data_IF_540790890186
#
_entry.id   IF_540790890186
#
_cell.length_a   1.000
_cell.length_b   1.000
_cell.length_c   1.000
_cell.angle_alpha   90.00
_cell.angle_beta   90.00
_cell.angle_gamma   90.00
#
_symmetry.space_group_name_H-M   'P 1'
#
loop_
_entity.id
_entity.type
_entity.pdbx_description
1 polymer ?
#
# COMPACT_ATOMS: atom_id res chain seq x y z
N UNK A 1 -10.20 -3.14 32.71
CA UNK A 1 -8.42 -2.79 32.34
C UNK A 1 -8.24 -1.65 31.57
N UNK A 2 -7.79 -0.90 32.58
CA UNK A 2 -7.98 0.91 32.14
C UNK A 2 -7.06 1.19 30.45
N UNK A 3 -7.73 1.66 29.89
CA UNK A 3 -7.10 2.08 28.60
C UNK A 3 -6.46 3.03 28.47
N UNK A 4 -5.57 3.10 28.00
CA UNK A 4 -4.63 4.59 28.44
C UNK A 4 -4.32 5.03 26.56
N UNK A 5 -4.70 6.32 26.38
CA UNK A 5 -4.72 7.17 25.60
C UNK A 5 -3.72 8.31 24.33
N UNK A 6 -2.77 7.46 24.35
CA UNK A 6 -1.57 8.23 24.09
C UNK A 6 -0.91 7.42 22.67
N UNK A 7 -1.10 6.47 21.81
CA UNK A 7 -1.42 5.81 20.48
C UNK A 7 -2.18 6.04 19.90
N UNK A 8 -2.64 6.49 19.39
CA UNK A 8 -3.75 6.55 18.56
C UNK A 8 -3.73 5.58 16.93
N UNK A 9 -3.61 4.50 16.88
CA UNK A 9 -3.26 3.81 16.23
C UNK A 9 -2.70 2.09 16.82
N UNK A 10 -4.29 1.52 17.73
CA UNK A 10 -4.07 0.35 18.43
C UNK A 10 -4.81 -0.55 17.40
N UNK A 11 -5.02 -0.62 16.03
CA UNK A 11 -5.09 -1.98 15.30
C UNK A 11 -4.97 -0.97 14.01
N UNK A 12 -4.10 -1.45 13.63
CA UNK A 12 -3.10 -0.61 11.82
C UNK A 12 -3.89 -1.65 11.11
N UNK A 13 -4.91 -1.53 10.17
CA UNK A 13 -5.35 -1.88 8.76
C UNK A 13 -4.64 -1.61 7.90
N UNK A 14 -3.78 -2.34 6.97
CA UNK A 14 -3.38 -2.20 5.67
C UNK A 14 -3.76 -2.64 4.68
N UNK A 15 -4.45 -2.13 3.72
CA UNK A 15 -5.02 -2.64 2.30
C UNK A 15 -3.51 -2.18 1.88
N UNK A 16 -3.28 -3.80 0.77
CA UNK A 16 -2.19 -3.31 -0.35
C UNK A 16 -2.87 -4.28 -1.62
N UNK A 17 -2.85 -2.92 -2.67
CA UNK A 17 -3.15 -3.07 -4.02
C UNK A 17 -2.11 -3.47 -4.89
N UNK A 18 -1.89 -4.56 -5.44
CA UNK A 18 -0.84 -5.13 -6.33
C UNK A 18 0.28 -4.89 -5.95
N UNK A 19 1.06 -5.98 -7.41
CA UNK A 19 2.28 -6.17 -6.56
C UNK A 19 2.95 -6.70 -8.09
N UNK A 20 3.99 -5.74 -8.71
CA UNK A 20 5.50 -6.07 -9.32
C UNK A 20 6.26 -6.29 -8.66
N UNK A 21 6.66 -7.01 -8.19
CA UNK A 21 8.34 -7.84 -7.77
C UNK A 21 8.89 -6.92 -7.29
N UNK A 22 9.21 -5.98 -6.96
CA UNK A 22 10.63 -5.24 -6.21
C UNK A 22 10.24 -4.24 -4.95
N UNK A 23 9.37 -3.25 -5.35
CA UNK A 23 8.78 -2.37 -4.41
C UNK A 23 7.91 -2.45 -3.24
N UNK A 24 7.73 -3.78 -3.33
CA UNK A 24 6.56 -4.52 -2.67
C UNK A 24 7.04 -5.22 -1.50
N UNK A 25 8.00 -5.80 -1.36
CA UNK A 25 8.24 -6.80 -0.29
C UNK A 25 8.82 -5.72 1.24
N UNK A 26 9.29 -4.54 0.73
CA UNK A 26 9.64 -3.44 1.48
C UNK A 26 8.76 -2.99 2.65
N UNK A 27 7.47 -2.81 2.28
CA UNK A 27 6.30 -2.16 2.78
C UNK A 27 5.96 -3.44 3.94
N UNK A 28 5.91 -4.54 3.26
CA UNK A 28 5.71 -5.60 3.87
C UNK A 28 6.60 -6.22 5.40
N UNK A 29 7.70 -5.88 4.70
CA UNK A 29 8.71 -6.60 5.68
C UNK A 29 8.72 -5.25 7.10
N UNK A 30 8.55 -3.70 6.45
CA UNK A 30 9.01 -2.62 7.32
C UNK A 30 7.45 -3.01 8.30
N UNK A 31 6.20 -3.34 7.74
CA UNK A 31 4.97 -3.11 8.46
C UNK A 31 4.82 -4.35 9.17
N UNK A 32 5.75 -5.13 9.13
CA UNK A 32 5.69 -6.51 9.83
C UNK A 32 6.82 -6.06 11.34
N UNK A 33 7.21 -5.32 11.19
CA UNK A 33 7.59 -5.15 12.76
C UNK A 33 7.31 -4.38 13.60
N UNK A 34 6.19 -3.85 13.19
CA UNK A 34 4.88 -2.60 14.09
C UNK A 34 4.32 -4.28 14.44
N UNK A 35 3.17 -3.90 15.74
CA UNK A 35 2.35 -4.86 16.16
C UNK A 35 0.83 -4.73 15.80
N UNK A 36 -0.23 -5.00 16.20
CA UNK A 36 -1.38 -4.97 15.97
C UNK A 36 -1.53 -4.68 14.35
N UNK A 37 -0.66 -5.01 13.43
CA UNK A 37 -0.97 -5.18 11.75
C UNK A 37 -1.26 -6.25 10.86
N UNK A 38 -2.74 -5.77 10.69
CA UNK A 38 -3.39 -6.48 9.96
C UNK A 38 -2.91 -6.26 7.84
N UNK A 39 -2.53 -7.32 7.12
CA UNK A 39 -2.46 -7.03 5.93
C UNK A 39 -3.13 -7.06 4.54
N UNK A 40 -4.17 -6.83 4.26
CA UNK A 40 -4.32 -7.15 2.73
C UNK A 40 -4.42 -7.37 1.97
N UNK A 41 -3.71 -8.18 0.89
CA UNK A 41 -3.45 -7.95 -1.04
C UNK A 41 -4.86 -8.77 -1.47
N UNK A 42 -4.22 -7.63 -2.50
CA UNK A 42 -5.34 -7.07 -3.21
C UNK A 42 -4.62 -7.22 -4.55
N UNK A 43 -4.77 -8.51 -5.45
CA UNK A 43 -4.08 -8.32 -6.87
C UNK A 43 -4.86 -9.03 -8.29
N UNK A 44 -4.61 -9.09 -9.16
CA UNK A 44 -5.39 -10.01 -9.81
C UNK A 44 -4.30 -11.15 -10.46
N UNK A 45 -5.49 -12.16 -10.77
CA UNK A 45 -4.58 -13.54 -10.30
C UNK A 45 -3.34 -13.38 -11.32
N UNK A 46 -3.13 -12.67 -11.96
CA UNK A 46 -2.35 -12.67 -13.46
C UNK A 46 -0.88 -11.94 -12.58
N UNK A 47 -0.82 -11.31 -11.17
CA UNK A 47 -0.02 -10.45 -10.45
C UNK A 47 -0.36 -10.90 -9.56
N UNK A 48 -0.68 -12.32 -9.01
CA UNK A 48 -0.15 -12.36 -7.35
C UNK A 48 1.52 -12.29 -6.53
N UNK A 49 0.81 -11.61 -5.33
CA UNK A 49 2.17 -11.77 -4.35
C UNK A 49 2.55 -12.89 -4.39
N UNK A 50 3.87 -13.24 -4.24
CA UNK A 50 4.54 -14.66 -4.09
C UNK A 50 4.33 -14.76 -2.44
N UNK A 51 4.65 -16.50 -3.05
CA UNK A 51 4.52 -17.14 -1.28
C UNK A 51 5.53 -16.67 -0.09
N UNK A 52 6.69 -16.44 -0.63
CA UNK A 52 8.13 -15.63 0.07
C UNK A 52 7.67 -14.93 0.84
N UNK A 53 6.65 -13.75 0.89
CA UNK A 53 6.06 -12.87 1.67
C UNK A 53 5.47 -13.17 2.86
N UNK A 54 4.34 -14.35 2.09
CA UNK A 54 3.15 -14.84 2.78
C UNK A 54 4.08 -15.98 4.01
N UNK A 55 5.01 -16.33 3.53
CA UNK A 55 5.27 -17.41 4.60
C UNK A 55 6.40 -16.44 5.76
N UNK A 56 7.00 -15.47 5.19
CA UNK A 56 7.40 -14.31 6.31
C UNK A 56 6.84 -13.77 6.86
N UNK A 57 5.48 -13.32 6.22
CA UNK A 57 4.46 -12.71 7.13
C UNK A 57 4.11 -14.05 8.41
N UNK A 58 3.31 -14.90 8.00
CA UNK A 58 3.09 -16.06 9.24
C UNK A 58 4.62 -16.17 9.91
N UNK A 59 5.42 -16.75 9.21
CA UNK A 59 6.57 -16.72 10.27
C UNK A 59 6.58 -15.46 11.32
N UNK A 60 6.51 -14.53 11.76
CA UNK A 60 6.26 -13.26 11.90
C UNK A 60 4.79 -13.49 13.14
N UNK A 61 3.84 -14.13 12.80
CA UNK A 61 2.70 -13.88 13.25
C UNK A 61 2.05 -12.38 12.80
N UNK A 62 2.09 -12.10 11.53
CA UNK A 62 1.29 -11.14 11.11
C UNK A 62 -0.17 -11.69 10.57
N UNK A 63 -1.02 -10.55 10.56
CA UNK A 63 -2.27 -11.52 10.19
C UNK A 63 -2.55 -11.21 8.53
N UNK A 64 -2.39 -11.65 7.69
CA UNK A 64 -2.50 -11.67 6.35
C UNK A 64 -4.14 -11.91 5.80
N UNK A 65 -4.50 -11.78 4.60
CA UNK A 65 -5.79 -11.45 3.88
C UNK A 65 -5.68 -11.54 2.36
N UNK A 66 -5.77 -12.54 1.49
CA UNK A 66 -6.32 -11.85 -0.06
C UNK A 66 -7.38 -12.21 -0.36
N UNK A 67 -7.83 -11.04 -0.86
CA UNK A 67 -9.14 -10.96 -1.59
C UNK A 67 -9.34 -10.16 -2.62
N UNK A 68 -10.37 -10.26 -3.57
CA UNK A 68 -10.63 -9.71 -4.63
C UNK A 68 -11.30 -8.78 -5.00
N UNK A 69 -12.22 -8.50 -3.72
CA UNK A 69 -12.95 -7.53 -3.82
C UNK A 69 -12.78 -6.24 -3.01
N UNK A 70 -12.19 -4.92 -3.97
CA UNK A 70 -11.58 -3.57 -3.37
C UNK A 70 -12.37 -2.82 -2.47
N UNK A 71 -13.60 -2.77 -3.03
CA UNK A 71 -14.33 -1.74 -2.05
C UNK A 71 -14.51 -2.68 -0.55
N UNK A 72 -14.72 -3.87 -0.84
CA UNK A 72 -14.59 -4.85 0.71
C UNK A 72 -13.67 -3.94 1.69
N UNK A 73 -12.63 -4.38 1.16
CA UNK A 73 -11.18 -4.41 1.76
C UNK A 73 -11.30 -2.89 2.42
N UNK A 74 -11.22 -1.76 1.18
CA UNK A 74 -10.92 -0.53 1.33
C UNK A 74 -11.99 0.26 2.19
N UNK A 75 -12.98 -0.63 2.78
CA UNK A 75 -14.14 -0.15 3.72
C UNK A 75 -13.40 -0.82 5.25
N UNK A 76 -12.51 -1.46 5.01
CA UNK A 76 -11.80 -1.97 6.60
C UNK A 76 -10.55 -1.57 6.88
N UNK A 77 -9.91 -0.71 5.92
CA UNK A 77 -8.24 -0.30 5.98
C UNK A 77 -8.26 1.15 6.60
N UNK A 78 -7.17 1.24 7.16
CA UNK A 78 -6.97 2.93 7.29
C UNK A 78 -6.05 3.21 6.71
N UNK A 79 -5.45 2.31 5.87
CA UNK A 79 -4.16 2.85 5.02
C UNK A 79 -4.44 1.93 3.64
N UNK A 80 -4.45 2.36 2.51
CA UNK A 80 -4.34 2.10 1.24
C UNK A 80 -3.25 2.23 0.22
N UNK A 81 -2.17 0.97 0.16
CA UNK A 81 -1.02 1.57 -0.74
C UNK A 81 -1.50 0.97 -2.17
N UNK A 82 -1.07 1.93 -2.91
CA UNK A 82 -1.85 1.51 -4.49
C UNK A 82 -0.20 1.98 -5.14
N UNK A 83 -0.39 0.52 -6.17
CA UNK A 83 1.11 0.56 -7.10
C UNK A 83 0.72 0.53 -8.82
N UNK A 84 1.45 0.84 -9.40
CA UNK A 84 1.02 0.68 -10.72
C UNK A 84 1.58 -0.51 -11.36
N UNK A 85 0.82 -0.80 -12.15
CA UNK A 85 1.71 -2.57 -12.92
C UNK A 85 2.01 -1.67 -14.14
N UNK A 86 3.30 -2.24 -13.99
CA UNK A 86 4.16 -1.81 -15.30
C UNK A 86 4.62 -2.93 -16.23
N UNK A 87 3.89 -1.78 -17.12
CA UNK A 87 4.02 -2.86 -18.84
C UNK A 87 4.64 -3.75 -19.17
N UNK A 88 6.53 -2.34 -19.24
CA UNK A 88 7.32 -3.03 -18.89
C UNK A 88 7.84 -4.60 -18.71
N UNK A 89 7.25 -5.09 -17.49
CA UNK A 89 7.41 -6.73 -17.12
C UNK A 89 6.68 -7.68 -17.35
N UNK A 90 5.79 -7.28 -18.32
CA UNK A 90 5.18 -8.45 -19.00
C UNK A 90 5.47 -8.51 -20.43
N UNK A 91 6.94 -7.90 -20.99
CA UNK A 91 7.27 -8.39 -22.23
C UNK A 91 6.48 -8.40 -23.52
N UNK A 92 6.52 -9.83 -23.95
CA UNK A 92 5.04 -9.53 -25.36
C UNK A 92 3.97 -10.42 -24.85
N UNK A 93 3.67 -10.72 -23.46
CA UNK A 93 2.42 -10.99 -22.59
C UNK A 93 1.48 -9.68 -22.23
N UNK A 94 1.48 -8.60 -24.02
CA UNK A 94 0.39 -7.66 -23.61
C UNK A 94 -1.01 -7.65 -23.08
N UNK A 95 -1.25 -8.93 -23.75
CA UNK A 95 -2.99 -9.10 -23.05
C UNK A 95 -2.95 -9.72 -21.81
N UNK A 96 -1.98 -9.93 -21.44
CA UNK A 96 -2.28 -10.45 -19.60
C UNK A 96 -2.12 -9.19 -19.20
N UNK A 97 -1.47 -7.86 -19.39
CA UNK A 97 -1.03 -6.41 -18.84
C UNK A 97 -2.56 -5.80 -19.22
N UNK A 98 -3.18 -5.94 -20.20
CA UNK A 98 -4.22 -4.67 -20.45
C UNK A 98 -5.42 -5.81 -19.49
N UNK A 99 -5.60 -6.89 -19.72
CA UNK A 99 -6.38 -7.79 -18.95
C UNK A 99 -6.49 -7.15 -17.03
N UNK A 100 -5.09 -7.17 -16.84
CA UNK A 100 -4.47 -6.27 -15.18
C UNK A 100 -4.57 -5.21 -14.94
N UNK A 101 -4.29 -4.45 -16.19
CA UNK A 101 -5.14 -2.78 -16.70
C UNK A 101 -5.98 -2.57 -16.10
N UNK A 102 -6.50 -1.42 -15.44
CA UNK A 102 -7.97 -1.12 -15.16
C UNK A 102 -8.47 -1.66 -14.01
N UNK A 103 -8.30 -3.20 -13.50
CA UNK A 103 -9.17 -4.13 -12.96
C UNK A 103 -9.77 -3.02 -11.13
N UNK A 104 -8.39 -2.59 -10.69
CA UNK A 104 -8.25 -1.84 -9.61
C UNK A 104 -8.15 -0.47 -9.76
N UNK A 105 -8.84 0.35 -9.64
CA UNK A 105 -8.95 1.86 -9.92
C UNK A 105 -9.23 2.45 -8.29
N UNK A 106 -8.64 3.62 -7.96
CA UNK A 106 -8.79 4.33 -6.66
C UNK A 106 -9.59 5.07 -7.16
N UNK A 107 -10.88 5.41 -7.12
CA UNK A 107 -11.96 6.84 -7.40
C UNK A 107 -12.60 7.34 -6.08
N UNK A 108 -13.54 8.17 -6.46
CA UNK A 108 -13.97 8.84 -5.64
C UNK A 108 -14.85 7.67 -5.05
N UNK A 109 -15.44 6.71 -5.45
CA UNK A 109 -16.32 5.24 -4.76
C UNK A 109 -15.34 4.74 -4.15
N UNK A 110 -14.31 4.41 -4.19
CA UNK A 110 -13.31 3.84 -3.64
C UNK A 110 -12.97 4.64 -1.84
N UNK A 111 -13.09 6.06 -2.30
CA UNK A 111 -12.96 6.91 -1.40
C UNK A 111 -14.12 7.15 -0.03
N UNK A 112 -15.39 6.76 -0.99
CA UNK A 112 -16.50 6.82 -0.11
C UNK A 112 -16.47 6.20 1.06
N UNK A 113 -16.09 4.92 0.53
CA UNK A 113 -15.93 3.72 1.42
C UNK A 113 -15.03 3.40 2.52
N UNK A 114 -14.13 3.65 1.95
CA UNK A 114 -12.65 4.26 3.28
C UNK A 114 -13.08 5.11 4.28
N UNK A 115 -12.37 4.83 4.99
CA UNK A 115 -12.78 5.30 6.44
C UNK A 115 -12.22 6.69 6.55
N UNK A 116 -12.86 8.16 7.06
CA UNK A 116 -12.79 9.02 7.09
C UNK A 116 -11.25 9.32 7.52
N UNK A 117 -10.76 8.75 8.23
CA UNK A 117 -8.93 9.23 8.57
C UNK A 117 -8.28 8.38 7.72
N UNK A 118 -8.87 7.85 6.50
CA UNK A 118 -8.03 6.75 6.09
C UNK A 118 -6.97 7.42 5.11
N UNK A 119 -5.92 6.64 4.69
CA UNK A 119 -4.35 7.58 4.07
C UNK A 119 -4.58 6.75 2.44
N UNK A 120 -4.83 7.52 1.67
CA UNK A 120 -3.82 6.61 0.11
C UNK A 120 -2.63 6.95 -0.32
N UNK A 121 -2.18 5.76 -0.40
CA UNK A 121 -0.15 6.28 -0.44
C UNK A 121 0.03 5.01 -1.81
N UNK A 122 0.63 5.89 -2.63
CA UNK A 122 1.20 5.99 -3.96
C UNK A 122 2.82 5.53 -4.45
N UNK A 123 3.34 5.18 -4.40
CA UNK A 123 5.29 4.56 -4.79
C UNK A 123 5.85 6.11 -5.80
N UNK A 124 4.35 6.44 -6.93
CA UNK A 124 4.55 6.99 -8.20
C UNK A 124 5.50 6.53 -9.34
N UNK A 125 5.82 6.84 -10.29
CA UNK A 125 4.58 7.48 -11.05
C UNK A 125 3.33 6.63 -11.24
N UNK A 126 2.56 7.46 -11.22
CA UNK A 126 0.77 6.93 -11.58
C UNK A 126 0.33 7.17 -12.82
N UNK A 127 -0.37 5.72 -13.27
CA UNK A 127 -1.01 5.94 -14.74
C UNK A 127 -2.70 6.01 -14.56
N UNK A 128 -3.19 5.10 -14.31
CA UNK A 128 -4.44 5.25 -14.30
C UNK A 128 -5.19 4.54 -13.05
N UNK A 129 -4.31 4.05 -12.32
CA UNK A 129 -4.68 3.06 -11.20
C UNK A 129 -5.35 4.60 -9.89
N UNK A 130 -4.81 5.49 -10.12
CA UNK A 130 -5.46 6.70 -8.99
C UNK A 130 -5.98 7.71 -9.70
N UNK A 131 -7.26 7.99 -10.39
CA UNK A 131 -8.11 9.21 -10.55
C UNK A 131 -7.43 10.16 -10.40
N UNK A 132 -7.84 11.44 -10.88
CA UNK A 132 -6.96 12.86 -10.94
C UNK A 132 -8.24 13.43 -9.64
N UNK A 133 -9.09 12.78 -9.27
CA UNK A 133 -10.32 13.53 -8.73
C UNK A 133 -10.14 13.07 -7.34
N UNK A 134 -9.21 12.03 -7.03
CA UNK A 134 -8.53 12.04 -5.97
C UNK A 134 -7.71 12.83 -5.32
N UNK A 135 -7.11 13.41 -5.95
CA UNK A 135 -5.81 14.61 -5.68
C UNK A 135 -6.62 15.89 -4.25
N UNK A 136 -7.95 16.29 -4.69
CA UNK A 136 -8.66 16.95 -3.64
C UNK A 136 -9.04 16.02 -2.68
N UNK A 137 -8.65 15.06 -1.84
CA UNK A 137 -8.97 14.67 -1.20
C UNK A 137 -7.98 14.62 0.07
N UNK A 138 -8.36 14.64 1.16
CA UNK A 138 -7.12 15.29 1.91
C UNK A 138 -6.52 13.91 2.65
N UNK A 139 -7.34 12.67 2.42
CA UNK A 139 -6.92 11.16 2.62
C UNK A 139 -5.70 10.89 1.08
N UNK A 140 -5.63 11.59 0.44
CA UNK A 140 -4.15 12.02 -0.95
C UNK A 140 -3.28 12.08 -0.19
N UNK A 141 -2.33 10.39 0.40
CA UNK A 141 -0.93 11.27 1.11
C UNK A 141 0.20 10.91 -0.54
N UNK A 142 0.02 10.47 -0.85
CA UNK A 142 0.98 10.40 -2.16
C UNK A 142 2.44 11.48 -2.54
N UNK A 143 1.71 12.64 -2.80
CA UNK A 143 2.38 13.67 -2.31
C UNK A 143 3.18 14.01 -1.60
N UNK A 144 2.39 14.01 -0.41
CA UNK A 144 3.13 14.48 1.14
C UNK A 144 3.96 13.25 1.37
N UNK A 145 4.27 12.13 0.82
CA UNK A 145 4.68 10.63 1.07
C UNK A 145 5.84 11.30 -0.09
N UNK A 146 6.14 11.45 -1.27
CA UNK A 146 7.04 12.12 -2.17
C UNK A 146 8.19 12.99 -1.52
N UNK A 147 7.37 14.44 -0.85
CA UNK A 147 8.08 15.20 0.04
C UNK A 147 8.76 14.91 1.30
N UNK A 148 8.11 13.88 2.06
CA UNK A 148 8.65 13.39 2.89
C UNK A 148 9.49 12.39 2.58
N UNK A 149 9.57 11.65 1.69
CA UNK A 149 10.92 11.17 1.17
C UNK A 149 11.92 11.91 0.80
N UNK A 150 12.18 12.95 0.76
CA UNK A 150 13.45 14.38 0.72
C UNK A 150 14.17 14.43 2.18
N UNK A 151 12.98 14.39 2.93
CA UNK A 151 13.29 14.57 4.45
C UNK A 151 14.09 13.49 4.65
N UNK A 152 13.47 12.49 4.86
CA UNK A 152 14.32 10.89 5.25
C UNK A 152 15.49 10.77 4.55
N UNK A 153 15.10 11.34 3.38
CA UNK A 153 16.54 10.91 2.87
C UNK A 153 17.90 11.91 3.79
N UNK A 154 17.45 13.46 3.96
CA UNK A 154 18.57 14.53 4.04
C UNK A 154 18.83 13.82 5.52
N UNK A 155 18.01 12.81 6.30
CA UNK A 155 18.15 12.38 8.17
C UNK A 155 19.22 11.24 7.84
N UNK A 156 19.07 11.05 7.08
CA UNK A 156 19.91 9.53 6.31
C UNK A 156 21.49 9.71 6.32
N UNK A 157 21.41 10.98 5.29
CA UNK A 157 22.35 11.56 4.99
C UNK A 157 23.57 12.16 5.69
N UNK A 158 22.83 12.57 7.26
CA UNK A 158 23.54 13.27 8.47
C UNK A 158 23.74 12.74 9.18
N UNK A 159 23.04 11.43 9.11
CA UNK A 159 23.46 10.32 10.15
C UNK A 159 24.27 9.47 9.52
N UNK A 160 24.70 9.36 8.54
CA UNK A 160 25.97 8.80 8.18
C UNK A 160 27.35 9.18 7.76
N UNK A 161 27.39 10.76 7.77
CA UNK A 161 28.65 11.26 7.35
C UNK A 161 28.53 11.87 8.44
N UNK A 162 27.36 12.87 8.99
CA UNK A 162 27.94 13.67 10.21
C UNK A 162 27.99 12.46 11.51
N UNK A 163 27.03 12.26 11.41
CA UNK A 163 26.62 11.69 12.80
C UNK A 163 24.88 11.92 13.50
N UNK A 164 24.92 11.66 14.51
CA UNK A 164 23.68 12.53 14.97
C UNK A 164 23.99 13.89 15.85
#
# INVERSE_FOLDING_TARGET
MSRDRKTGWYQSRACRISRQRENSSFSCYVLSKYQDVIIYFFSPDIVKTKDDIKDYLTSRGVEWEESTDLMEVASKCDMVYQTRIQRERFGERIDLYEEARGKYIVDKDVLKVMQKQGVVMHSLPRLDEITVEVDADPRAAYFRQANNGLYIRMALLKLLLVGW
#
